data_IF_499899956903
#
_entry.id   IF_499899956903
#
_cell.length_a   1.000
_cell.length_b   1.000
_cell.length_c   1.000
_cell.angle_alpha   90.00
_cell.angle_beta   90.00
_cell.angle_gamma   90.00
#
_symmetry.space_group_name_H-M   'P 1'
#
loop_
_entity.id
_entity.type
_entity.pdbx_description
1 polymer ?
#
# COMPACT_ATOMS: atom_id res chain seq x y z
N UNK A 1 -1.67 1.71 -8.85
CA UNK A 1 -0.21 0.90 -9.02
C UNK A 1 0.68 1.41 -9.99
N UNK A 2 1.90 2.03 -9.52
CA UNK A 2 3.36 1.55 -10.77
C UNK A 2 4.47 0.69 -10.05
N UNK A 3 5.00 -0.14 -10.89
CA UNK A 3 5.95 -0.72 -10.43
C UNK A 3 7.10 -0.30 -10.43
N UNK A 4 7.83 0.07 -9.46
CA UNK A 4 8.95 0.48 -9.43
C UNK A 4 10.46 0.08 -9.91
N UNK A 5 10.27 -1.39 -9.91
CA UNK A 5 11.63 -2.28 -10.11
C UNK A 5 12.64 -1.82 -9.19
N UNK A 6 12.45 -1.16 -8.07
CA UNK A 6 13.25 -0.46 -7.14
C UNK A 6 13.62 -1.64 -6.01
N UNK A 7 14.60 -2.29 -6.08
CA UNK A 7 15.48 -2.91 -4.84
C UNK A 7 15.60 -1.98 -3.42
N UNK A 8 14.79 -2.08 -2.63
CA UNK A 8 14.82 -1.31 -1.29
C UNK A 8 15.01 -2.42 -0.36
N UNK A 9 16.01 -1.73 0.82
CA UNK A 9 15.86 -2.68 2.24
C UNK A 9 14.88 -2.61 2.64
N UNK A 10 14.41 -1.24 2.90
CA UNK A 10 12.99 -1.08 3.60
C UNK A 10 11.84 -2.12 3.39
N UNK A 11 11.77 -2.51 1.88
CA UNK A 11 10.63 -3.72 1.15
C UNK A 11 11.64 -5.33 1.15
N UNK A 12 12.48 -5.21 1.84
CA UNK A 12 13.15 -6.78 2.03
C UNK A 12 14.10 -7.29 1.65
N UNK A 13 14.58 -6.44 0.45
CA UNK A 13 15.67 -6.86 0.00
C UNK A 13 16.92 -7.06 0.72
N UNK A 14 17.88 -7.74 0.55
CA UNK A 14 19.11 -7.84 1.14
C UNK A 14 20.45 -6.71 0.71
N UNK A 15 19.89 -6.19 -0.50
CA UNK A 15 20.72 -5.31 -1.05
C UNK A 15 19.32 -3.88 -1.40
N UNK A 16 20.20 -2.85 -1.77
CA UNK A 16 19.60 -1.69 -2.12
C UNK A 16 19.80 -1.52 -3.85
N UNK A 17 19.06 -1.14 -4.70
CA UNK A 17 19.31 -0.29 -5.90
C UNK A 17 19.47 0.84 -6.03
N UNK A 18 20.35 2.27 -7.27
CA UNK A 18 20.23 3.47 -7.21
C UNK A 18 18.53 3.89 -6.92
N UNK A 19 18.05 3.23 -7.89
CA UNK A 19 16.69 3.78 -8.12
C UNK A 19 15.85 3.33 -6.81
N UNK A 20 16.07 2.10 -5.56
CA UNK A 20 15.74 2.26 -4.28
C UNK A 20 16.24 3.46 -3.36
N UNK A 21 16.82 3.65 -3.62
CA UNK A 21 17.70 4.74 -2.64
C UNK A 21 16.49 6.12 -3.04
N UNK A 22 17.00 6.70 -4.45
CA UNK A 22 15.90 7.74 -4.89
C UNK A 22 14.66 7.44 -3.99
N UNK A 23 14.11 6.32 -4.35
CA UNK A 23 12.65 5.72 -3.94
C UNK A 23 12.28 6.36 -1.94
N UNK A 24 13.46 5.33 -1.64
CA UNK A 24 13.36 5.67 -0.27
C UNK A 24 13.36 6.81 0.31
N UNK A 25 14.41 7.77 -0.16
CA UNK A 25 15.01 9.12 0.34
C UNK A 25 13.48 10.04 -0.07
N UNK A 26 12.58 10.00 -1.14
CA UNK A 26 11.60 10.38 -1.49
C UNK A 26 10.44 9.99 -0.93
N UNK A 27 10.47 9.28 -0.21
CA UNK A 27 9.03 8.80 0.85
C UNK A 27 9.64 8.94 2.08
N UNK A 28 11.05 9.21 2.41
CA UNK A 28 11.49 9.94 3.21
C UNK A 28 10.88 11.33 3.88
N UNK A 29 11.29 11.89 3.29
CA UNK A 29 11.12 13.60 2.90
C UNK A 29 10.06 13.83 3.04
N UNK A 30 8.82 13.15 2.20
CA UNK A 30 7.42 13.25 2.29
C UNK A 30 6.70 12.86 3.62
N UNK A 31 7.37 12.53 4.85
CA UNK A 31 7.06 11.66 6.20
C UNK A 31 6.44 10.04 5.48
N UNK A 32 6.32 9.38 4.64
CA UNK A 32 5.12 8.33 4.19
C UNK A 32 6.00 7.21 5.07
N UNK A 33 5.02 5.91 5.14
CA UNK A 33 5.17 4.90 6.25
C UNK A 33 5.15 3.95 4.40
N UNK A 34 6.29 3.52 4.48
CA UNK A 34 6.11 2.54 3.07
C UNK A 34 5.83 1.10 3.87
N UNK A 35 4.69 0.72 3.19
CA UNK A 35 3.55 -0.36 3.38
C UNK A 35 4.74 -1.91 3.96
N UNK A 36 5.43 -1.87 3.85
CA UNK A 36 6.29 -2.61 3.94
C UNK A 36 5.98 -3.76 5.42
N UNK A 37 5.22 -4.64 5.67
CA UNK A 37 5.69 -5.38 6.61
C UNK A 37 6.00 -6.88 6.08
N UNK A 38 7.31 -6.83 6.90
CA UNK A 38 8.07 -8.48 6.58
C UNK A 38 7.20 -9.59 6.76
N UNK A 39 6.33 -9.37 7.32
CA UNK A 39 4.69 -10.75 7.50
C UNK A 39 4.04 -10.54 6.48
N UNK A 40 3.98 -9.85 5.38
CA UNK A 40 3.20 -9.62 4.37
C UNK A 40 3.71 -10.49 2.92
N UNK A 41 2.81 -10.89 2.29
CA UNK A 41 3.13 -12.28 2.00
C UNK A 41 4.05 -11.23 0.49
N UNK A 42 4.73 -12.18 -0.08
CA UNK A 42 5.54 -11.53 -1.05
C UNK A 42 4.81 -11.26 -2.52
N UNK A 43 4.96 -10.18 -2.80
CA UNK A 43 4.19 -9.84 -4.05
C UNK A 43 4.95 -10.38 -5.68
N UNK A 44 5.83 -10.98 -5.35
CA UNK A 44 6.66 -11.57 -6.86
C UNK A 44 7.02 -12.76 -6.56
N UNK A 45 6.73 -13.73 -7.05
CA UNK A 45 7.24 -14.85 -7.29
C UNK A 45 8.18 -15.12 -8.56
N UNK A 46 9.60 -15.79 -8.54
CA UNK A 46 10.63 -16.10 -9.51
C UNK A 46 10.73 -17.17 -9.84
N UNK A 47 10.53 -17.34 -11.01
CA UNK A 47 11.03 -18.42 -11.70
C UNK A 47 11.56 -20.11 -10.73
N UNK A 48 12.55 -19.27 -10.32
CA UNK A 48 13.49 -20.42 -9.35
C UNK A 48 13.58 -20.87 -7.96
N UNK A 49 11.95 -20.03 -7.83
CA UNK A 49 10.72 -20.52 -6.52
C UNK A 49 11.20 -19.47 -5.78
N UNK A 50 11.92 -18.49 -5.73
CA UNK A 50 12.31 -17.40 -4.81
C UNK A 50 11.13 -15.95 -4.69
N UNK A 51 11.21 -15.53 -3.33
CA UNK A 51 10.09 -14.30 -3.71
C UNK A 51 10.62 -13.07 -3.45
N UNK A 52 9.82 -12.19 -3.77
CA UNK A 52 10.83 -10.37 -3.70
C UNK A 52 8.88 -9.50 -3.45
N UNK A 53 9.37 -8.54 -2.67
CA UNK A 53 8.20 -7.65 -2.67
C UNK A 53 8.81 -6.47 -3.60
N UNK A 54 8.36 -6.23 -4.98
CA UNK A 54 8.91 -5.49 -5.84
C UNK A 54 7.45 -3.89 -5.77
N UNK A 55 6.11 -4.28 -5.12
CA UNK A 55 5.39 -3.65 -5.42
C UNK A 55 5.36 -2.97 -4.00
N UNK A 56 5.33 -1.70 -4.02
CA UNK A 56 5.68 -0.63 -2.82
C UNK A 56 4.33 0.10 -3.01
N UNK A 57 3.20 0.09 -2.05
CA UNK A 57 2.30 1.26 -1.50
C UNK A 57 2.73 2.18 -1.21
N UNK A 58 2.87 3.57 -1.35
CA UNK A 58 2.71 4.68 -0.17
C UNK A 58 1.91 5.72 -0.18
N UNK A 59 1.71 5.24 1.09
CA UNK A 59 0.40 6.03 1.80
C UNK A 59 0.86 7.41 2.96
N UNK A 60 0.37 8.38 2.58
CA UNK A 60 0.38 9.64 3.47
C UNK A 60 -0.02 9.06 4.71
N UNK A 61 0.70 9.66 6.08
CA UNK A 61 0.49 9.09 7.24
C UNK A 61 -0.99 9.67 7.97
N UNK A 62 -1.28 10.77 7.61
CA UNK A 62 -2.38 10.98 8.27
C UNK A 62 -3.37 9.46 7.31
N UNK A 63 -3.70 9.11 6.28
CA UNK A 63 -4.71 7.78 6.39
C UNK A 63 -3.73 6.50 6.53
N UNK A 64 -2.85 6.18 6.90
CA UNK A 64 -2.48 4.89 7.24
C UNK A 64 -2.95 4.43 8.48
N UNK A 65 -3.78 4.64 9.41
CA UNK A 65 -4.71 3.71 9.86
C UNK A 65 -6.22 3.45 9.54
N UNK A 66 -6.54 4.18 8.32
CA UNK A 66 -7.59 3.96 7.57
C UNK A 66 -7.63 3.19 6.72
N UNK A 67 -6.16 2.21 6.47
CA UNK A 67 -5.66 2.05 4.73
C UNK A 67 -5.75 0.42 5.78
N UNK A 68 -5.94 -0.79 5.07
CA UNK A 68 -6.26 -2.14 4.38
C UNK A 68 -5.78 -2.60 3.22
N UNK A 69 -4.75 -3.50 3.56
CA UNK A 69 -4.00 -4.40 2.62
C UNK A 69 -4.89 -5.87 2.00
N UNK A 70 -4.80 -5.82 0.93
CA UNK A 70 -5.45 -6.83 -0.02
C UNK A 70 -4.43 -7.34 -0.65
N UNK A 71 -3.92 -8.94 -0.44
CA UNK A 71 -3.76 -9.97 -1.63
C UNK A 71 -4.57 -10.47 -2.31
N UNK A 72 -3.74 -10.37 -3.53
CA UNK A 72 -4.42 -11.30 -4.18
C UNK A 72 -4.20 -12.39 -5.27
N UNK A 73 -3.47 -13.68 -5.45
CA UNK A 73 -2.76 -14.20 -6.48
C UNK A 73 -3.28 -14.03 -7.44
N UNK A 74 -2.23 -13.84 -8.80
CA UNK A 74 -2.22 -13.67 -10.05
C UNK A 74 -2.09 -15.07 -11.13
N UNK A 75 -2.92 -16.04 -10.94
CA UNK A 75 -2.55 -17.59 -11.60
C UNK A 75 -1.34 -17.27 -12.84
N UNK A 76 -1.68 -15.98 -13.48
CA UNK A 76 -1.25 -15.78 -14.61
C UNK A 76 0.27 -15.06 -14.82
N UNK A 77 0.25 -14.41 -13.59
CA UNK A 77 1.69 -14.07 -13.68
C UNK A 77 2.13 -14.55 -12.51
N UNK A 78 3.96 -13.86 -11.98
CA UNK A 78 4.43 -14.04 -11.02
C UNK A 78 3.83 -12.99 -9.53
N UNK A 79 3.24 -12.01 -10.43
CA UNK A 79 2.78 -11.01 -9.31
C UNK A 79 1.38 -11.52 -8.68
N UNK A 80 1.72 -11.32 -7.68
CA UNK A 80 0.47 -10.92 -6.98
C UNK A 80 0.04 -9.37 -6.97
N UNK A 81 -1.38 -9.36 -6.75
CA UNK A 81 -2.11 -8.35 -7.03
C UNK A 81 -2.33 -7.32 -5.37
N UNK A 82 -1.54 -6.63 -5.23
CA UNK A 82 -1.94 -5.86 -4.30
C UNK A 82 -3.05 -4.52 -4.08
N UNK A 83 -4.22 -4.92 -3.52
CA UNK A 83 -5.36 -4.08 -3.34
C UNK A 83 -4.92 -3.10 -2.13
N UNK A 84 -4.99 -1.76 -2.54
CA UNK A 84 -5.30 -0.94 -0.94
C UNK A 84 -6.00 0.19 -0.60
N UNK A 85 -7.35 -0.45 0.35
CA UNK A 85 -8.45 0.22 0.57
C UNK A 85 -8.53 1.36 1.63
N UNK A 86 -8.66 2.42 1.64
CA UNK A 86 -9.03 3.32 2.51
C UNK A 86 -10.23 3.24 3.08
N UNK A 87 -10.62 2.90 4.55
CA UNK A 87 -12.04 3.23 4.79
C UNK A 87 -12.21 4.32 5.65
N UNK A 88 -12.41 5.51 4.88
CA UNK A 88 -13.00 6.79 5.96
C UNK A 88 -14.32 6.25 6.24
N UNK A 89 -14.30 6.65 8.21
CA UNK A 89 -15.37 7.08 8.52
C UNK A 89 -15.93 8.49 8.09
N UNK A 90 -16.86 8.09 6.87
CA UNK A 90 -17.60 9.20 6.59
C UNK A 90 -18.25 9.34 7.63
N UNK A 91 -18.47 10.07 8.40
CA UNK A 91 -19.78 10.20 9.48
C UNK A 91 -20.85 11.02 8.65
N UNK A 92 -21.46 9.85 8.14
CA UNK A 92 -22.47 10.35 7.53
C UNK A 92 -23.77 10.58 8.44
N UNK A 93 -23.44 12.30 8.52
CA UNK A 93 -24.71 13.19 8.88
C UNK A 93 -26.01 12.61 8.43
N UNK A 94 -26.59 11.91 8.81
CA UNK A 94 -28.31 11.62 8.49
C UNK A 94 -28.92 12.92 9.43
N UNK A 95 -28.79 13.92 8.08
CA UNK A 95 -29.95 15.18 8.59
C UNK A 95 -31.26 14.43 8.89
N UNK A 96 -31.37 14.33 10.03
CA UNK A 96 -32.44 14.17 10.50
C UNK A 96 -33.57 15.53 9.67
N UNK A 97 -34.49 15.01 8.64
CA UNK A 97 -35.46 15.67 8.35
C UNK A 97 -36.12 16.90 9.37
N UNK A 98 -35.69 18.06 9.92
CA UNK A 98 -36.82 18.14 10.88
C UNK A 98 -38.41 18.72 10.18
N UNK A 99 -39.02 17.97 11.06
CA UNK A 99 -40.56 18.17 10.26
C UNK A 99 -41.27 19.69 10.32
N UNK A 100 -41.21 20.23 9.58
CA UNK A 100 -41.43 21.23 9.12
C UNK A 100 -43.34 21.53 9.22
N UNK A 101 -43.46 20.86 10.71
CA UNK A 101 -44.96 21.39 11.08
C UNK A 101 -45.50 22.05 12.22
N UNK A 102 -45.21 23.44 11.66
CA UNK A 102 -45.79 24.50 12.68
C UNK A 102 -47.37 24.89 12.09
N UNK A 103 -48.12 23.98 11.92
CA UNK A 103 -49.74 24.52 12.02
C UNK A 103 -50.14 25.33 13.10
#
# INVERSE_FOLDING_TARGET
MRHFNAALSSSGYAYYSHVGEIVEDYADWNGRINSYNEKDHKTFIHYDGGSTNLDIAMITPNLVDGCKKFEMGDPRSGYKVTLVTYISELNIYFSHPRPLWNF
#
